data_IF_695020408569
#
_entry.id   IF_695020408569
#
_cell.length_a   1.000
_cell.length_b   1.000
_cell.length_c   1.000
_cell.angle_alpha   90.00
_cell.angle_beta   90.00
_cell.angle_gamma   90.00
#
_symmetry.space_group_name_H-M   'P 1'
#
loop_
_entity.id
_entity.type
_entity.pdbx_description
1 polymer ?
#
# COMPACT_ATOMS: atom_id res chain seq x y z
N UNK A 1 -2.68 4.03 -36.45
CA UNK A 1 -2.57 4.52 -35.14
C UNK A 1 -1.46 3.69 -34.16
N UNK A 2 -0.50 4.73 -33.56
CA UNK A 2 1.08 4.10 -33.03
C UNK A 2 0.22 3.08 -31.42
N UNK A 3 1.28 1.80 -30.97
CA UNK A 3 0.55 1.20 -30.07
C UNK A 3 1.62 0.66 -29.31
N UNK A 4 1.94 0.91 -28.26
CA UNK A 4 2.63 1.18 -27.20
C UNK A 4 3.37 -0.46 -27.55
N UNK A 5 4.72 -0.73 -27.40
CA UNK A 5 5.34 -2.02 -27.74
C UNK A 5 4.44 -2.74 -26.56
N UNK A 6 5.04 -2.22 -25.54
CA UNK A 6 4.19 -2.56 -23.86
C UNK A 6 2.93 -3.51 -24.33
N UNK A 7 1.99 -2.83 -25.13
CA UNK A 7 0.47 -3.21 -25.07
C UNK A 7 0.43 -4.22 -26.27
N UNK A 8 0.74 -4.10 -27.13
CA UNK A 8 1.23 -4.88 -28.32
C UNK A 8 1.47 -6.61 -27.90
N UNK A 9 2.62 -6.42 -27.25
CA UNK A 9 3.44 -7.88 -26.80
C UNK A 9 2.69 -8.78 -25.70
N UNK A 10 1.51 -8.10 -25.22
CA UNK A 10 0.67 -8.57 -24.08
C UNK A 10 -0.01 -10.18 -24.24
N UNK A 11 0.77 -10.90 -23.42
CA UNK A 11 -0.05 -12.20 -23.34
C UNK A 11 -1.29 -12.47 -23.40
N UNK A 12 -1.45 -13.51 -24.40
CA UNK A 12 -2.71 -14.14 -24.19
C UNK A 12 -3.36 -15.11 -23.76
N UNK A 13 -1.99 -16.10 -22.98
CA UNK A 13 -2.49 -17.07 -22.54
C UNK A 13 -1.79 -17.30 -20.73
N UNK A 14 -2.35 -17.29 -19.49
CA UNK A 14 -1.98 -17.55 -18.15
C UNK A 14 -0.21 -18.33 -18.54
N UNK A 15 0.11 -19.09 -19.86
CA UNK A 15 1.12 -19.71 -19.49
C UNK A 15 2.19 -18.35 -19.94
N UNK A 16 2.10 -17.77 -20.44
CA UNK A 16 3.11 -16.29 -21.31
C UNK A 16 3.04 -15.02 -20.26
N UNK A 17 2.17 -15.24 -19.11
CA UNK A 17 2.52 -14.16 -18.32
C UNK A 17 3.17 -14.50 -17.61
N UNK A 18 4.61 -13.84 -17.77
CA UNK A 18 5.98 -13.28 -17.09
C UNK A 18 5.63 -13.16 -15.33
N UNK A 19 6.89 -14.20 -14.80
CA UNK A 19 6.63 -14.34 -13.12
C UNK A 19 5.29 -15.15 -12.73
N UNK A 20 4.93 -14.59 -11.44
CA UNK A 20 3.53 -14.94 -10.64
C UNK A 20 3.36 -15.83 -10.48
N UNK A 21 4.27 -17.02 -10.05
CA UNK A 21 4.38 -18.61 -10.44
C UNK A 21 3.89 -19.14 -9.08
N UNK A 22 3.59 -18.33 -7.96
CA UNK A 22 2.97 -18.64 -6.79
C UNK A 22 1.52 -18.83 -6.76
N UNK A 23 0.69 -17.73 -8.00
CA UNK A 23 -0.63 -18.12 -8.11
C UNK A 23 -1.26 -18.36 -9.65
N UNK A 24 -0.16 -18.45 -10.64
CA UNK A 24 0.01 -18.90 -12.06
C UNK A 24 0.86 -20.28 -12.47
N UNK A 25 1.45 -20.60 -11.68
CA UNK A 25 2.14 -21.59 -11.78
C UNK A 25 1.23 -22.80 -11.83
N UNK A 26 1.59 -24.19 -12.48
CA UNK A 26 1.23 -25.53 -12.09
C UNK A 26 0.41 -25.75 -10.42
N UNK A 27 -0.98 -25.87 -10.48
CA UNK A 27 -1.59 -25.71 -9.05
C UNK A 27 -1.96 -24.46 -8.08
N UNK A 28 -1.36 -23.38 -9.14
CA UNK A 28 -1.53 -21.96 -8.30
C UNK A 28 -2.99 -21.51 -8.20
N UNK A 29 -3.61 -21.09 -7.86
CA UNK A 29 -4.95 -20.72 -6.96
C UNK A 29 -5.91 -20.03 -7.88
N UNK A 30 -5.25 -18.96 -8.38
CA UNK A 30 -5.64 -18.24 -9.60
C UNK A 30 -5.76 -19.16 -10.77
N UNK A 31 -4.47 -19.43 -10.88
CA UNK A 31 -4.52 -20.30 -12.70
C UNK A 31 -6.08 -21.50 -12.69
N UNK A 32 -5.83 -22.00 -10.96
CA UNK A 32 -7.04 -23.07 -11.08
C UNK A 32 -8.61 -22.48 -11.48
N UNK A 33 -9.16 -21.05 -10.53
CA UNK A 33 -9.98 -20.56 -10.75
C UNK A 33 -10.48 -19.67 -12.25
N UNK A 34 -9.69 -20.00 -12.49
CA UNK A 34 -9.92 -19.58 -13.95
C UNK A 34 -9.60 -20.67 -15.11
N UNK A 35 -8.92 -22.08 -14.65
CA UNK A 35 -9.25 -23.27 -15.68
C UNK A 35 -10.77 -23.88 -15.53
N UNK A 36 -11.32 -23.48 -14.28
CA UNK A 36 -12.65 -23.94 -13.82
C UNK A 36 -13.68 -23.42 -14.28
N UNK A 37 -13.57 -22.20 -14.77
CA UNK A 37 -14.44 -20.78 -15.96
C UNK A 37 -15.30 -20.95 -14.80
N UNK A 38 -15.26 -20.68 -13.49
CA UNK A 38 -16.42 -20.03 -12.22
C UNK A 38 -15.02 -18.74 -11.54
N UNK A 39 -15.22 -17.65 -12.33
CA UNK A 39 -14.85 -16.71 -11.74
C UNK A 39 -15.44 -15.91 -10.71
N UNK A 40 -14.69 -15.77 -9.42
CA UNK A 40 -15.30 -15.04 -8.45
C UNK A 40 -15.03 -13.59 -8.64
N UNK A 41 -16.06 -12.48 -7.69
CA UNK A 41 -14.98 -11.16 -7.69
C UNK A 41 -13.72 -11.30 -6.70
N UNK A 42 -12.55 -10.28 -7.49
CA UNK A 42 -11.47 -10.64 -7.57
C UNK A 42 -10.79 -9.46 -6.82
N UNK A 43 -9.71 -9.24 -6.26
CA UNK A 43 -8.81 -7.95 -5.45
C UNK A 43 -7.22 -8.00 -6.31
N UNK A 44 -7.01 -7.76 -7.53
CA UNK A 44 -5.15 -8.14 -7.55
C UNK A 44 -4.40 -6.74 -7.22
N UNK A 45 -3.85 -7.27 -6.17
CA UNK A 45 -2.94 -5.77 -5.31
C UNK A 45 -1.77 -6.10 -5.49
N UNK A 46 -0.90 -5.21 -5.69
CA UNK A 46 1.17 -5.49 -5.63
C UNK A 46 1.88 -4.02 -6.98
N UNK A 47 2.40 -4.13 -7.15
CA UNK A 47 2.96 -2.84 -7.29
C UNK A 47 2.97 -2.66 -9.18
N UNK A 48 3.13 -1.68 -10.26
CA UNK A 48 2.68 -1.35 -11.43
C UNK A 48 3.74 -2.74 -12.15
N UNK A 49 3.17 -2.89 -13.44
CA UNK A 49 4.32 -3.66 -14.89
C UNK A 49 3.97 -5.17 -14.58
N UNK A 50 3.38 -5.50 -12.96
CA UNK A 50 3.50 -7.31 -12.68
C UNK A 50 2.26 -7.86 -13.41
N UNK A 51 1.38 -7.40 -14.15
CA UNK A 51 0.59 -8.06 -14.97
C UNK A 51 -0.74 -8.20 -14.62
N UNK A 52 -1.29 -7.27 -13.52
CA UNK A 52 -2.58 -7.36 -12.77
C UNK A 52 -3.66 -7.38 -14.49
N UNK A 53 -3.47 -6.10 -15.37
CA UNK A 53 -4.39 -5.93 -15.88
C UNK A 53 -4.15 -6.62 -17.11
N UNK A 54 -3.32 -7.76 -17.36
CA UNK A 54 -3.22 -8.87 -18.37
C UNK A 54 -3.86 -9.82 -18.37
N UNK A 55 -3.65 -10.14 -16.82
CA UNK A 55 -4.68 -11.07 -16.13
C UNK A 55 -5.66 -11.11 -16.36
N UNK A 56 -6.59 -9.82 -16.21
CA UNK A 56 -7.93 -9.95 -16.23
C UNK A 56 -8.33 -9.57 -17.46
N UNK A 57 -7.42 -9.34 -18.15
CA UNK A 57 -8.13 -9.58 -19.90
C UNK A 57 -8.01 -10.88 -20.00
N UNK A 58 -7.22 -11.74 -20.04
CA UNK A 58 -7.07 -13.64 -19.81
C UNK A 58 -8.36 -14.01 -19.34
N UNK A 59 -8.61 -13.74 -18.34
CA UNK A 59 -9.82 -14.10 -17.70
C UNK A 59 -11.17 -13.81 -18.15
N UNK A 60 -11.28 -12.56 -18.93
CA UNK A 60 -12.35 -12.52 -20.00
C UNK A 60 -12.42 -13.03 -20.40
N UNK A 61 -11.25 -13.51 -21.53
CA UNK A 61 -11.37 -13.93 -23.36
C UNK A 61 -11.55 -15.26 -22.79
N UNK A 62 -11.27 -16.05 -21.69
CA UNK A 62 -11.28 -17.01 -21.44
C UNK A 62 -12.93 -17.58 -20.70
N UNK A 63 -13.27 -16.30 -19.96
CA UNK A 63 -14.70 -16.74 -19.78
C UNK A 63 -16.10 -16.30 -20.59
N UNK A 64 -15.07 -16.08 -21.87
CA UNK A 64 -15.88 -15.26 -23.30
C UNK A 64 -17.54 -14.60 -22.45
N UNK A 65 -17.19 -13.29 -21.28
CA UNK A 65 -17.15 -12.51 -20.56
C UNK A 65 -17.30 -10.92 -21.08
N UNK A 66 -18.06 -10.17 -21.05
CA UNK A 66 -17.74 -8.66 -21.99
C UNK A 66 -16.70 -7.67 -20.89
N UNK A 67 -15.76 -7.46 -21.51
CA UNK A 67 -14.76 -6.49 -20.62
C UNK A 67 -14.90 -5.24 -20.48
N UNK A 68 -15.19 -4.94 -19.31
CA UNK A 68 -15.53 -3.37 -19.08
C UNK A 68 -14.29 -3.37 -18.55
N UNK A 69 -13.30 -1.94 -18.86
CA UNK A 69 -12.23 -1.36 -18.01
C UNK A 69 -12.42 0.37 -17.64
N UNK A 70 -12.72 0.39 -16.18
CA UNK A 70 -12.24 1.69 -15.87
C UNK A 70 -11.26 1.86 -15.11
N UNK A 71 -11.08 3.42 -14.82
CA UNK A 71 -9.67 3.23 -14.60
C UNK A 71 -10.20 4.74 -13.34
N UNK A 72 -10.33 4.21 -11.88
CA UNK A 72 -10.75 5.00 -10.19
C UNK A 72 -10.22 6.27 -10.58
N UNK A 73 -9.17 6.69 -11.33
CA UNK A 73 -8.44 8.13 -10.90
C UNK A 73 -9.48 8.86 -11.99
N UNK A 74 -10.08 8.44 -13.21
CA UNK A 74 -10.70 9.33 -14.36
C UNK A 74 -12.46 9.09 -14.01
N UNK A 75 -12.25 8.15 -13.87
CA UNK A 75 -13.71 7.41 -13.92
C UNK A 75 -14.77 7.78 -12.37
N UNK A 76 -15.97 8.39 -13.15
CA UNK A 76 -17.37 8.50 -11.91
C UNK A 76 -18.31 7.54 -12.05
N UNK A 77 -19.45 8.09 -11.09
CA UNK A 77 -20.67 7.17 -10.94
C UNK A 77 -21.12 7.33 -11.93
N UNK A 78 -21.30 8.11 -12.96
CA UNK A 78 -21.97 8.39 -14.36
C UNK A 78 -21.12 7.12 -14.83
N UNK A 79 -19.70 6.68 -15.23
CA UNK A 79 -19.21 5.71 -15.95
C UNK A 79 -19.88 4.41 -15.74
N UNK A 80 -20.01 3.98 -14.29
CA UNK A 80 -20.48 2.84 -13.74
C UNK A 80 -21.98 2.53 -13.91
N UNK A 81 -22.92 3.87 -13.58
CA UNK A 81 -23.98 3.77 -14.66
C UNK A 81 -24.46 3.45 -15.77
N UNK A 82 -23.56 3.89 -16.73
CA UNK A 82 -23.75 3.58 -18.50
C UNK A 82 -23.17 2.35 -18.01
N UNK A 83 -22.06 1.72 -17.55
CA UNK A 83 -22.13 0.04 -17.60
C UNK A 83 -22.73 -0.69 -17.08
N UNK A 84 -23.98 -0.47 -16.17
CA UNK A 84 -25.08 -0.88 -15.45
C UNK A 84 -26.25 -0.79 -16.67
N UNK A 85 -26.46 0.18 -17.11
CA UNK A 85 -27.72 0.32 -18.37
C UNK A 85 -27.19 -0.91 -19.41
N UNK A 86 -25.92 -1.21 -19.91
CA UNK A 86 -25.95 -1.49 -20.95
C UNK A 86 -25.91 -3.48 -20.17
N UNK A 87 -25.71 -3.65 -19.28
CA UNK A 87 -26.29 -5.27 -18.51
C UNK A 87 -27.56 -5.65 -19.21
N UNK A 88 -28.51 -5.22 -19.47
CA UNK A 88 -29.69 -5.05 -19.50
C UNK A 88 -29.89 -5.56 -21.10
N UNK A 89 -29.13 -5.33 -21.80
CA UNK A 89 -28.85 -5.35 -23.26
C UNK A 89 -28.40 -7.06 -23.72
N UNK A 90 -29.43 -6.78 -25.24
CA UNK A 90 -28.66 -8.93 -25.66
C UNK A 90 -27.47 -8.27 -25.95
N UNK A 91 -26.69 -7.68 -25.69
CA UNK A 91 -25.22 -7.87 -26.20
C UNK A 91 -24.39 -7.94 -25.06
N UNK A 92 -25.46 -8.57 -23.87
CA UNK A 92 -23.83 -9.50 -22.97
C UNK A 92 -24.48 -10.72 -22.13
N UNK A 93 -24.30 -11.69 -23.36
CA UNK A 93 -24.97 -12.76 -22.61
C UNK A 93 -24.45 -13.68 -21.90
N UNK A 94 -22.73 -13.31 -21.72
CA UNK A 94 -22.14 -13.61 -20.69
C UNK A 94 -21.92 -13.36 -19.61
N UNK A 95 -22.99 -12.19 -19.19
CA UNK A 95 -22.39 -11.14 -17.83
C UNK A 95 -21.29 -10.38 -18.77
N UNK A 96 -21.03 -9.13 -17.70
CA UNK A 96 -20.02 -8.45 -17.57
C UNK A 96 -18.74 -8.87 -16.34
N UNK A 97 -17.61 -8.77 -17.34
CA UNK A 97 -16.21 -8.74 -16.10
C UNK A 97 -15.94 -6.89 -16.01
N UNK A 98 -15.80 -6.62 -15.06
CA UNK A 98 -15.30 -4.85 -15.02
C UNK A 98 -14.10 -5.32 -14.04
N UNK A 99 -13.26 -4.62 -14.91
CA UNK A 99 -12.08 -4.33 -14.40
C UNK A 99 -11.47 -3.12 -13.66
N UNK A 100 -11.80 -2.79 -12.93
CA UNK A 100 -11.59 -2.00 -12.01
C UNK A 100 -10.15 -0.99 -11.57
N UNK A 101 -9.52 -0.20 -12.29
CA UNK A 101 -7.80 0.26 -11.92
C UNK A 101 -7.67 0.99 -11.40
N UNK A 102 -6.76 0.63 -10.16
CA UNK A 102 -6.56 2.08 -8.99
C UNK A 102 -8.00 2.25 -8.11
N UNK A 103 -8.04 0.69 -7.84
CA UNK A 103 -9.70 1.30 -6.92
C UNK A 103 -9.72 2.17 -5.33
N UNK A 104 -8.12 2.73 -5.16
CA UNK A 104 -8.39 3.33 -4.04
C UNK A 104 -8.74 4.97 -4.36
N UNK A 105 -8.35 5.29 -5.59
CA UNK A 105 -9.26 6.30 -5.85
C UNK A 105 -10.14 6.65 -5.62
N UNK A 106 -11.14 6.01 -5.81
CA UNK A 106 -12.57 5.23 -5.32
C UNK A 106 -12.93 5.76 -4.20
N UNK A 107 -13.82 6.83 -3.85
CA UNK A 107 -14.79 7.20 -2.52
C UNK A 107 -15.48 6.56 -1.57
N UNK A 108 -15.68 5.83 -0.80
CA UNK A 108 -16.51 5.06 0.03
C UNK A 108 -17.74 4.62 -0.70
N UNK A 109 -18.64 5.75 -1.06
CA UNK A 109 -19.95 5.59 -1.68
C UNK A 109 -19.62 5.40 -3.18
N UNK A 110 -18.36 5.72 -4.12
CA UNK A 110 -18.31 5.10 -5.46
C UNK A 110 -18.30 3.68 -5.14
N UNK A 111 -17.48 2.94 -4.36
CA UNK A 111 -17.29 2.06 -4.07
C UNK A 111 -18.43 0.97 -3.61
N UNK A 112 -19.19 1.48 -2.41
CA UNK A 112 -20.36 1.39 -2.44
C UNK A 112 -21.62 1.02 -3.56
N UNK A 113 -21.79 1.81 -4.72
CA UNK A 113 -22.46 1.81 -5.56
C UNK A 113 -22.57 0.80 -6.66
N UNK A 114 -21.04 -0.32 -6.17
CA UNK A 114 -20.86 -1.34 -6.95
C UNK A 114 -21.88 -2.68 -6.11
N UNK A 115 -21.53 -2.70 -4.88
CA UNK A 115 -22.34 -4.08 -4.08
C UNK A 115 -23.54 -4.33 -4.38
N UNK A 116 -24.49 -3.95 -5.40
CA UNK A 116 -26.00 -4.19 -5.38
C UNK A 116 -25.29 -5.05 -6.53
N UNK A 117 -24.67 -4.61 -7.57
CA UNK A 117 -24.52 -5.39 -9.19
C UNK A 117 -23.58 -6.41 -8.89
N UNK A 118 -22.77 -6.80 -7.84
CA UNK A 118 -21.54 -7.77 -7.36
C UNK A 118 -22.41 -8.53 -6.31
N UNK A 119 -23.65 -8.17 -5.60
CA UNK A 119 -24.45 -9.04 -4.65
C UNK A 119 -25.43 -10.12 -5.83
N UNK A 120 -25.78 -9.55 -6.79
CA UNK A 120 -26.72 -10.30 -7.79
C UNK A 120 -26.29 -10.85 -9.07
N UNK A 121 -24.80 -10.65 -9.08
CA UNK A 121 -24.08 -11.74 -9.82
C UNK A 121 -24.20 -10.75 -11.45
N UNK A 122 -24.74 -10.24 -11.75
CA UNK A 122 -24.52 -8.75 -12.76
C UNK A 122 -23.61 -8.71 -13.59
N UNK A 123 -22.32 -8.28 -12.06
CA UNK A 123 -20.79 -8.01 -12.58
C UNK A 123 -20.26 -8.78 -12.03
N UNK A 124 -19.06 -9.84 -12.45
CA UNK A 124 -18.23 -10.33 -12.12
C UNK A 124 -16.90 -8.57 -12.01
N UNK A 125 -16.53 -8.56 -10.36
CA UNK A 125 -15.69 -7.35 -10.26
C UNK A 125 -14.20 -8.38 -10.16
N UNK A 126 -13.14 -7.24 -10.89
CA UNK A 126 -11.72 -7.10 -11.14
C UNK A 126 -11.25 -6.39 -10.70
N UNK A 127 -11.21 -5.53 -9.28
CA UNK A 127 -10.76 -5.06 -8.87
C UNK A 127 -9.01 -4.66 -8.60
N UNK A 128 -8.20 -3.72 -9.33
CA UNK A 128 -6.92 -3.62 -9.12
C UNK A 128 -6.30 -2.54 -8.33
N UNK A 129 -4.99 -2.54 -7.51
CA UNK A 129 -4.35 -1.88 -6.62
C UNK A 129 -2.78 -1.50 -6.39
N UNK A 130 -2.26 -0.19 -5.96
CA UNK A 130 -1.14 -0.75 -5.52
C UNK A 130 -0.91 -1.11 -4.54
N UNK A 131 -1.88 -0.49 -3.56
CA UNK A 131 -1.43 -0.49 -2.21
C UNK A 131 -2.35 -1.62 -1.51
N UNK A 132 -2.32 -1.66 0.13
CA UNK A 132 -2.74 -2.38 0.39
C UNK A 132 -4.11 -2.52 0.62
N UNK A 133 -5.24 -4.01 -0.07
CA UNK A 133 -6.31 -3.79 -0.31
C UNK A 133 -7.10 -3.33 1.30
N UNK A 134 -6.38 -4.06 2.25
CA UNK A 134 -6.87 -4.05 3.97
C UNK A 134 -7.28 -2.72 3.96
N UNK A 135 -6.64 -1.66 3.75
CA UNK A 135 -6.45 -0.61 3.57
C UNK A 135 -7.73 0.69 3.13
N UNK A 136 -8.04 0.62 1.63
CA UNK A 136 -8.20 1.31 1.16
C UNK A 136 -9.62 0.79 0.15
N UNK A 137 -9.64 -0.44 -0.01
CA UNK A 137 -11.34 -1.13 -0.20
C UNK A 137 -11.97 -1.87 0.79
N UNK A 138 -13.24 -1.13 0.48
CA UNK A 138 -14.85 -1.01 1.38
C UNK A 138 -14.56 -2.84 1.69
N UNK A 139 -14.95 -2.41 3.17
CA UNK A 139 -14.93 -3.77 3.82
C UNK A 139 -15.84 -5.25 2.87
N UNK A 140 -16.79 -4.45 2.73
CA UNK A 140 -18.55 -4.84 2.02
C UNK A 140 -17.86 -5.33 1.19
N UNK A 141 -17.04 -5.27 -0.20
CA UNK A 141 -16.46 -5.75 -1.52
C UNK A 141 -15.28 -6.94 -1.11
N UNK A 142 -14.24 -6.10 0.09
CA UNK A 142 -13.29 -7.30 0.68
C UNK A 142 -13.68 -8.53 1.09
N UNK A 143 -15.20 -8.78 1.95
CA UNK A 143 -15.82 -9.77 2.39
C UNK A 143 -16.53 -10.91 1.06
N UNK A 144 -16.67 -9.99 0.02
CA UNK A 144 -16.96 -10.80 -0.86
C UNK A 144 -16.25 -10.62 -2.56
N UNK A 145 -15.08 -10.80 -1.85
CA UNK A 145 -13.52 -10.43 -2.85
C UNK A 145 -12.62 -12.24 -2.29
N UNK A 146 -12.06 -12.49 -3.75
CA UNK A 146 -10.94 -13.23 -3.28
C UNK A 146 -9.47 -12.16 -3.64
N UNK A 147 -8.95 -12.01 -2.81
CA UNK A 147 -7.55 -11.29 -2.64
C UNK A 147 -6.50 -11.97 -3.06
N UNK A 148 -5.53 -11.72 -4.21
CA UNK A 148 -4.51 -11.97 -4.65
C UNK A 148 -2.77 -11.35 -4.73
N UNK A 149 -2.02 -11.31 -4.44
CA UNK A 149 -0.91 -10.64 -4.77
C UNK A 149 -0.51 -10.82 -5.74
N UNK A 150 0.11 -9.43 -6.74
CA UNK A 150 1.36 -9.67 -7.80
C UNK A 150 2.09 -9.34 -7.00
N UNK A 151 3.82 -10.13 -6.88
CA UNK A 151 4.90 -9.59 -6.85
C UNK A 151 5.59 -9.19 -7.58
N UNK A 152 6.77 -8.14 -7.87
CA UNK A 152 7.73 -7.94 -8.54
C UNK A 152 8.21 -8.94 -9.41
N UNK A 153 8.44 -8.77 -10.96
CA UNK A 153 8.59 -9.76 -11.51
C UNK A 153 10.31 -10.27 -11.18
N UNK A 154 10.99 -11.43 -11.10
CA UNK A 154 12.10 -11.62 -10.65
C UNK A 154 13.40 -11.24 -12.27
N UNK A 155 14.29 -10.60 -12.29
CA UNK A 155 15.26 -10.38 -13.35
C UNK A 155 15.14 -11.24 -14.42
N UNK A 156 15.48 -12.60 -13.92
CA UNK A 156 15.28 -13.23 -14.66
C UNK A 156 14.37 -13.75 -15.51
N UNK A 157 13.24 -13.92 -15.20
CA UNK A 157 11.83 -14.33 -15.48
C UNK A 157 11.69 -12.73 -16.62
N UNK A 158 11.55 -11.91 -16.10
CA UNK A 158 11.98 -10.51 -17.21
C UNK A 158 12.86 -10.61 -18.38
N UNK A 159 13.83 -11.51 -18.27
CA UNK A 159 14.95 -11.62 -19.31
C UNK A 159 14.42 -11.79 -20.68
N UNK A 160 13.49 -13.02 -20.86
CA UNK A 160 12.45 -13.93 -21.64
C UNK A 160 11.71 -13.02 -22.27
N UNK A 161 10.85 -12.07 -21.15
CA UNK A 161 9.72 -10.94 -22.16
C UNK A 161 10.75 -9.80 -22.94
N UNK A 162 12.29 -9.50 -22.20
CA UNK A 162 12.88 -8.54 -23.41
C UNK A 162 13.86 -8.83 -24.46
N UNK A 163 14.03 -10.30 -24.41
CA UNK A 163 14.06 -10.80 -26.03
C UNK A 163 12.90 -11.43 -26.85
N UNK A 164 11.66 -11.60 -26.41
CA UNK A 164 10.48 -11.82 -27.39
C UNK A 164 10.16 -10.34 -27.28
N UNK A 165 10.39 -9.26 -26.81
CA UNK A 165 10.45 -7.87 -27.17
C UNK A 165 11.59 -7.11 -28.30
N UNK A 166 12.74 -7.83 -28.23
CA UNK A 166 13.85 -7.46 -29.17
C UNK A 166 13.31 -8.15 -30.89
N UNK A 167 12.95 -9.62 -30.51
CA UNK A 167 12.53 -10.23 -31.85
C UNK A 167 11.31 -9.87 -32.48
N UNK A 168 10.59 -9.01 -31.49
CA UNK A 168 9.16 -8.14 -32.24
C UNK A 168 9.61 -7.16 -33.30
N UNK A 169 10.58 -6.61 -32.10
CA UNK A 169 10.93 -4.99 -32.91
C UNK A 169 12.14 -5.20 -34.20
N UNK A 170 12.62 -6.38 -34.21
CA UNK A 170 13.43 -6.88 -34.87
C UNK A 170 12.84 -7.22 -36.66
N UNK A 171 11.95 -8.01 -36.00
CA UNK A 171 10.80 -8.04 -37.74
C UNK A 171 10.49 -7.20 -38.07
N UNK A 172 10.67 -5.98 -37.68
CA UNK A 172 9.62 -4.51 -38.04
C UNK A 172 10.75 -4.27 -38.75
N UNK A 173 11.73 -4.40 -38.90
CA UNK A 173 12.97 -3.89 -39.63
C UNK A 173 13.69 -4.36 -40.62
N UNK A 174 14.17 -3.36 -41.45
CA UNK A 174 15.04 -4.14 -42.80
C UNK A 174 16.14 -4.87 -42.50
N UNK A 175 16.93 -3.86 -41.12
CA UNK A 175 18.13 -4.66 -41.41
C UNK A 175 17.87 -4.85 -39.57
N UNK A 176 17.97 -5.95 -38.86
CA UNK A 176 17.88 -5.95 -37.40
C UNK A 176 18.92 -5.43 -36.59
N UNK A 177 18.55 -4.87 -35.57
CA UNK A 177 19.70 -4.61 -34.68
C UNK A 177 20.23 -5.80 -33.66
N UNK A 178 21.55 -5.53 -33.48
CA UNK A 178 22.16 -6.86 -32.90
C UNK A 178 22.61 -6.01 -31.26
N UNK A 179 22.54 -6.66 -30.04
CA UNK A 179 22.64 -6.31 -28.39
C UNK A 179 24.18 -6.68 -28.24
N UNK A 180 24.37 -5.79 -27.73
CA UNK A 180 25.94 -6.12 -26.88
C UNK A 180 25.95 -7.17 -25.92
N UNK A 181 27.04 -8.12 -25.38
CA UNK A 181 26.91 -8.88 -23.79
C UNK A 181 26.30 -7.82 -22.68
N UNK A 182 25.25 -8.53 -22.42
CA UNK A 182 24.99 -7.37 -20.96
C UNK A 182 23.63 -6.78 -21.22
N UNK A 183 23.33 -6.32 -22.20
CA UNK A 183 22.72 -5.40 -22.28
C UNK A 183 20.94 -5.87 -21.89
N UNK A 184 20.39 -7.62 -22.19
CA UNK A 184 19.68 -7.89 -22.07
C UNK A 184 19.35 -7.93 -20.33
N UNK A 185 20.27 -8.32 -19.80
CA UNK A 185 20.54 -8.69 -18.55
C UNK A 185 19.94 -7.54 -17.55
N UNK A 186 20.92 -6.08 -18.21
CA UNK A 186 20.54 -4.90 -17.78
C UNK A 186 19.28 -3.74 -17.58
N UNK A 187 18.91 -4.31 -18.66
CA UNK A 187 17.05 -3.72 -18.50
C UNK A 187 16.16 -4.74 -17.54
N UNK A 188 16.29 -5.76 -18.15
CA UNK A 188 15.83 -6.87 -16.75
C UNK A 188 15.87 -6.62 -15.45
N UNK A 189 17.40 -6.29 -15.10
CA UNK A 189 17.62 -5.84 -13.51
C UNK A 189 17.07 -4.32 -13.28
N UNK A 190 17.31 -3.39 -14.31
CA UNK A 190 17.21 -1.88 -14.16
C UNK A 190 15.58 -1.76 -14.00
N UNK A 191 14.91 -2.83 -14.44
CA UNK A 191 13.65 -2.48 -13.98
C UNK A 191 12.55 -2.54 -13.13
N UNK A 192 13.14 -3.37 -11.80
CA UNK A 192 12.87 -3.32 -10.46
C UNK A 192 11.42 -4.04 -10.53
N UNK A 193 11.74 -5.00 -11.68
CA UNK A 193 10.14 -5.99 -11.81
C UNK A 193 8.78 -5.86 -12.48
N UNK A 194 8.90 -4.19 -12.80
CA UNK A 194 7.62 -3.76 -13.47
C UNK A 194 8.09 -4.16 -15.12
N UNK A 195 7.71 -5.28 -15.75
CA UNK A 195 7.38 -5.59 -17.35
C UNK A 195 7.29 -4.64 -18.09
N UNK A 196 6.62 -3.46 -17.99
CA UNK A 196 6.37 -2.86 -18.70
C UNK A 196 7.10 -1.66 -18.61
N UNK A 197 8.19 -1.49 -18.39
CA UNK A 197 8.82 -0.61 -17.68
C UNK A 197 9.98 -1.09 -18.92
N UNK A 198 10.53 -2.28 -18.92
CA UNK A 198 11.44 -3.11 -19.54
C UNK A 198 11.21 -2.55 -21.15
N UNK A 199 10.05 -3.11 -21.06
CA UNK A 199 9.53 -3.01 -22.66
C UNK A 199 9.64 -1.68 -22.79
N UNK A 200 9.29 -0.57 -22.50
CA UNK A 200 9.63 0.88 -23.25
C UNK A 200 10.75 0.75 -23.39
N UNK A 201 11.81 0.71 -22.49
CA UNK A 201 13.26 0.66 -22.14
C UNK A 201 13.79 0.29 -23.50
N UNK A 202 13.19 -1.57 -24.13
CA UNK A 202 13.62 -1.88 -25.32
C UNK A 202 13.09 -0.70 -26.40
N UNK A 203 11.86 -0.46 -26.82
CA UNK A 203 10.83 0.60 -27.61
C UNK A 203 12.30 1.78 -27.55
N UNK A 204 12.10 2.05 -26.96
CA UNK A 204 13.45 3.61 -26.66
C UNK A 204 14.70 3.24 -27.43
N UNK A 205 15.12 2.00 -26.93
CA UNK A 205 16.83 1.83 -26.95
C UNK A 205 16.56 1.63 -28.91
N UNK A 206 15.22 0.77 -29.88
CA UNK A 206 15.28 0.55 -30.57
C UNK A 206 14.77 1.99 -31.20
N UNK A 207 14.30 2.96 -31.11
CA UNK A 207 13.84 3.96 -31.53
C UNK A 207 15.35 5.10 -31.73
N UNK A 208 15.87 5.15 -31.22
CA UNK A 208 17.28 5.81 -30.69
C UNK A 208 18.44 5.10 -31.89
N UNK A 209 18.04 3.80 -32.21
CA UNK A 209 19.18 3.34 -32.97
C UNK A 209 19.24 3.44 -34.00
N UNK A 210 20.19 3.88 -35.30
CA UNK A 210 20.00 3.65 -36.61
C UNK A 210 19.81 2.17 -37.13
N UNK A 211 19.66 2.19 -38.51
CA UNK A 211 20.28 0.79 -39.46
C UNK A 211 21.03 0.33 -39.38
N UNK A 212 20.93 -1.15 -38.94
CA UNK A 212 22.17 -1.91 -38.77
C UNK A 212 22.72 -1.62 -37.55
N UNK A 213 22.78 -0.91 -36.26
CA UNK A 213 23.40 -0.57 -35.63
C UNK A 213 23.94 -1.83 -34.49
N UNK A 214 24.59 -1.78 -33.56
CA UNK A 214 24.71 -2.39 -32.27
C UNK A 214 24.35 -1.58 -30.90
N UNK A 215 22.80 -2.02 -30.19
CA UNK A 215 22.83 -1.53 -28.89
C UNK A 215 23.91 -1.55 -28.17
N UNK A 216 24.42 -0.68 -27.99
CA UNK A 216 25.54 -0.97 -26.48
C UNK A 216 24.96 -0.91 -25.58
N UNK A 217 26.09 -1.43 -24.15
CA UNK A 217 25.52 -1.72 -22.77
C UNK A 217 25.42 -0.05 -22.03
N UNK A 218 25.91 0.82 -22.54
CA UNK A 218 25.96 2.39 -22.24
C UNK A 218 24.71 3.14 -22.71
N UNK A 219 24.68 2.27 -24.10
CA UNK A 219 22.71 3.23 -24.49
C UNK A 219 22.23 2.49 -23.31
N UNK A 220 21.90 1.12 -22.97
CA UNK A 220 20.84 0.68 -22.07
C UNK A 220 20.66 1.66 -20.64
N UNK A 221 21.98 1.61 -20.28
CA UNK A 221 22.76 2.13 -19.10
C UNK A 221 22.37 3.90 -19.51
N UNK A 222 22.51 4.30 -20.04
CA UNK A 222 21.61 5.77 -20.41
C UNK A 222 20.22 6.10 -20.54
N UNK A 223 19.48 5.14 -21.08
CA UNK A 223 17.84 4.93 -20.72
C UNK A 223 17.40 4.57 -19.38
N UNK A 224 17.86 3.80 -18.98
CA UNK A 224 17.68 3.02 -17.98
C UNK A 224 18.00 4.03 -16.69
N UNK A 225 19.11 4.87 -16.59
CA UNK A 225 19.48 5.55 -15.49
C UNK A 225 18.16 6.98 -14.98
N UNK A 226 18.02 7.61 -16.40
CA UNK A 226 16.92 8.08 -16.65
C UNK A 226 15.76 7.63 -16.17
N UNK A 227 15.42 6.63 -16.13
CA UNK A 227 14.38 5.70 -15.92
C UNK A 227 14.15 5.32 -14.28
N UNK A 228 15.25 4.79 -13.45
CA UNK A 228 15.82 4.64 -12.42
C UNK A 228 15.46 5.41 -11.16
N UNK A 229 16.35 7.08 -11.73
CA UNK A 229 15.41 8.25 -10.61
C UNK A 229 14.13 8.25 -10.53
N UNK A 230 13.41 7.60 -11.66
CA UNK A 230 12.06 7.86 -11.00
C UNK A 230 11.24 6.89 -10.55
N UNK A 231 11.84 5.80 -11.14
CA UNK A 231 11.16 4.51 -10.17
C UNK A 231 11.28 3.53 -9.29
N UNK A 232 12.11 3.71 -8.22
CA UNK A 232 12.51 3.41 -6.97
C UNK A 232 11.67 3.06 -5.88
N UNK A 233 10.24 3.55 -5.93
CA UNK A 233 9.14 3.56 -5.39
C UNK A 233 8.59 2.38 -4.84
N UNK A 234 8.71 1.34 -5.72
CA UNK A 234 8.02 0.45 -5.46
C UNK A 234 8.70 -0.87 -5.12
N UNK A 235 9.98 -1.32 -5.30
CA UNK A 235 11.39 -2.39 -5.06
C UNK A 235 11.23 -2.67 -3.49
N UNK A 236 11.73 -4.27 -3.25
CA UNK A 236 11.91 -4.10 -1.69
C UNK A 236 13.29 -3.37 -1.60
N UNK A 237 14.03 -2.64 -2.17
CA UNK A 237 15.09 -1.69 -1.84
C UNK A 237 14.54 -0.13 -1.26
N UNK A 238 13.38 -0.10 -1.76
CA UNK A 238 12.98 1.19 -1.02
C UNK A 238 11.79 0.88 0.26
N UNK A 239 11.67 -0.01 0.53
CA UNK A 239 11.34 -0.49 2.04
C UNK A 239 12.23 -0.77 2.86
N UNK A 240 13.34 -1.11 2.13
CA UNK A 240 14.77 -1.24 2.81
C UNK A 240 15.31 0.13 3.27
N UNK A 241 15.12 0.87 2.18
CA UNK A 241 15.51 3.05 2.96
C UNK A 241 14.49 3.02 3.94
N UNK A 242 12.85 3.15 3.88
CA UNK A 242 12.11 3.37 4.82
C UNK A 242 12.05 2.78 5.81
N UNK A 243 12.76 1.03 6.01
CA UNK A 243 13.02 0.79 6.95
C UNK A 243 14.56 1.13 7.97
N UNK A 244 15.35 1.84 7.23
CA UNK A 244 16.81 1.83 7.73
C UNK A 244 16.13 4.06 8.09
N UNK A 245 15.52 4.16 7.21
CA UNK A 245 15.39 5.69 7.84
C UNK A 245 14.85 6.18 9.58
N UNK A 246 13.83 4.87 9.50
CA UNK A 246 13.04 4.39 11.14
C UNK A 246 14.05 4.07 12.19
N UNK A 247 14.86 2.95 11.30
CA UNK A 247 16.30 2.48 12.23
C UNK A 247 16.95 3.57 13.12
N UNK A 248 17.60 4.38 12.06
CA UNK A 248 18.16 5.55 11.98
C UNK A 248 17.81 6.55 13.18
N UNK A 249 16.75 7.00 13.23
CA UNK A 249 15.56 8.07 14.26
C UNK A 249 15.77 7.33 15.20
N UNK A 250 15.51 5.62 15.23
CA UNK A 250 15.00 5.57 16.62
C UNK A 250 16.85 5.17 17.37
N UNK A 251 17.87 4.89 16.35
CA UNK A 251 18.87 4.34 16.62
C UNK A 251 19.55 5.86 17.23
N UNK A 252 19.09 7.17 17.01
CA UNK A 252 19.92 8.54 17.05
C UNK A 252 20.56 8.75 16.17
N UNK A 253 20.87 8.32 15.21
CA UNK A 253 21.71 8.54 13.98
C UNK A 253 21.29 9.58 12.93
N UNK A 254 21.40 11.02 13.81
CA UNK A 254 21.76 11.94 12.10
C UNK A 254 21.66 11.80 11.10
N UNK A 255 23.06 11.43 11.12
CA UNK A 255 23.43 11.44 9.66
C UNK A 255 23.07 10.64 8.63
N UNK A 256 23.15 9.09 9.15
CA UNK A 256 22.31 7.98 8.49
C UNK A 256 21.00 8.17 8.06
N UNK A 257 19.78 9.15 8.90
CA UNK A 257 18.29 9.09 9.24
C UNK A 257 18.67 10.24 7.60
N UNK A 258 19.56 11.42 8.15
CA UNK A 258 19.76 12.35 6.53
C UNK A 258 19.98 11.74 5.33
N UNK A 259 20.88 10.86 5.13
CA UNK A 259 21.28 9.98 4.10
C UNK A 259 20.21 9.51 3.37
N UNK A 260 19.22 8.28 4.38
CA UNK A 260 17.92 7.89 4.21
C UNK A 260 17.00 8.86 3.09
N UNK A 261 16.41 9.90 4.16
CA UNK A 261 15.91 11.24 3.71
C UNK A 261 16.18 11.19 2.51
N UNK A 262 17.40 11.54 2.07
CA UNK A 262 18.11 12.15 0.99
C UNK A 262 17.42 11.05 -0.41
N UNK A 263 17.89 10.19 0.23
CA UNK A 263 17.59 8.83 -1.16
C UNK A 263 16.35 8.75 -1.54
N UNK A 264 15.24 8.75 -0.29
CA UNK A 264 13.77 8.83 -0.74
C UNK A 264 13.18 10.14 -1.43
N UNK A 265 14.05 11.48 -1.02
CA UNK A 265 13.61 12.40 -1.72
C UNK A 265 13.93 12.58 -3.20
N UNK A 266 15.09 12.43 -3.53
CA UNK A 266 15.67 11.85 -5.11
C UNK A 266 14.61 11.60 -5.87
N UNK A 267 14.53 10.43 -5.20
CA UNK A 267 13.23 9.35 -5.94
C UNK A 267 11.61 9.57 -5.78
N UNK A 268 11.82 10.99 -5.49
CA UNK A 268 10.45 11.68 -5.28
C UNK A 268 9.56 11.02 -4.47
N UNK A 269 9.84 10.09 -3.51
CA UNK A 269 8.79 9.54 -2.50
C UNK A 269 8.97 10.50 -0.92
N UNK A 270 8.13 11.72 -1.27
CA UNK A 270 8.05 12.55 -0.56
C UNK A 270 6.30 12.10 1.00
N UNK A 271 5.42 11.47 0.16
CA UNK A 271 4.47 10.96 1.24
C UNK A 271 5.03 9.28 2.03
N UNK A 272 5.97 8.48 1.15
CA UNK A 272 6.41 7.90 2.48
C UNK A 272 7.56 8.02 3.23
N UNK A 273 8.19 9.09 3.01
CA UNK A 273 9.27 10.29 4.22
C UNK A 273 8.86 10.69 5.03
N UNK A 274 7.41 11.36 4.65
CA UNK A 274 6.19 12.14 5.73
C UNK A 274 5.54 11.68 6.72
N UNK A 275 5.66 9.97 5.85
CA UNK A 275 4.23 8.98 7.22
C UNK A 275 5.42 7.97 8.11
N UNK A 276 6.71 7.99 7.39
CA UNK A 276 7.62 7.44 8.56
C UNK A 276 7.74 8.40 9.07
N UNK A 277 8.38 9.41 9.24
CA UNK A 277 8.93 10.68 10.14
C UNK A 277 7.60 10.89 11.11
N UNK A 278 6.25 10.74 10.67
CA UNK A 278 5.41 10.59 11.84
C UNK A 278 5.02 9.78 12.65
N UNK A 279 5.11 8.50 12.30
CA UNK A 279 5.04 7.73 12.94
C UNK A 279 6.05 7.50 13.92
N UNK A 280 7.95 7.65 13.38
CA UNK A 280 8.64 7.56 14.60
C UNK A 280 8.38 8.94 15.58
N UNK A 281 7.68 10.04 15.21
CA UNK A 281 7.67 10.77 16.11
C UNK A 281 6.74 10.52 17.48
N UNK A 282 5.32 9.55 17.20
CA UNK A 282 4.93 8.63 17.94
C UNK A 282 5.46 7.42 18.91
N UNK A 283 6.08 6.85 18.09
CA UNK A 283 6.34 5.25 18.05
C UNK A 283 7.85 5.21 19.32
N UNK A 284 8.94 6.01 18.69
CA UNK A 284 10.54 5.88 19.02
C UNK A 284 10.45 7.35 20.25
N UNK A 285 10.35 8.91 19.88
CA UNK A 285 10.24 9.69 20.70
C UNK A 285 8.95 9.97 21.84
N UNK A 286 7.39 9.55 21.17
CA UNK A 286 6.18 9.36 21.93
C UNK A 286 6.56 10.36 23.28
N UNK A 287 6.53 9.77 24.26
CA UNK A 287 5.94 10.34 26.01
C UNK A 287 7.05 10.83 26.58
N UNK A 288 8.68 10.47 25.74
CA UNK A 288 10.01 11.48 26.16
C UNK A 288 10.26 12.48 25.86
N UNK A 289 9.31 13.19 24.84
CA UNK A 289 9.11 14.16 24.61
C UNK A 289 7.63 14.66 23.58
N UNK A 290 6.79 14.97 24.17
CA UNK A 290 4.96 14.89 24.00
C UNK A 290 4.97 15.76 22.62
N UNK A 291 5.85 17.06 22.57
CA UNK A 291 6.05 18.36 21.61
C UNK A 291 6.29 17.69 20.45
N UNK A 292 6.92 16.44 20.00
CA UNK A 292 7.86 16.00 18.95
C UNK A 292 6.60 15.18 18.03
N UNK A 293 4.94 15.11 18.15
CA UNK A 293 4.17 15.59 17.48
C UNK A 293 3.64 16.06 16.39
N UNK A 294 3.26 17.55 17.28
CA UNK A 294 2.63 18.32 16.72
C UNK A 294 4.21 19.50 16.26
N UNK A 295 5.11 19.34 16.87
CA UNK A 295 6.62 19.68 15.80
C UNK A 295 6.65 19.45 14.23
N UNK A 296 6.50 17.77 14.28
CA UNK A 296 6.82 16.84 12.99
C UNK A 296 5.87 17.60 12.15
N UNK A 297 4.42 17.19 13.01
CA UNK A 297 3.12 17.36 11.84
C UNK A 297 3.41 18.83 11.23
N UNK A 298 3.62 19.57 11.94
CA UNK A 298 3.74 21.48 11.51
C UNK A 298 5.00 20.86 10.22
N UNK A 299 6.04 20.40 10.05
CA UNK A 299 7.24 20.45 9.48
C UNK A 299 6.71 19.59 8.11
N UNK A 300 6.07 18.18 8.53
CA UNK A 300 5.46 17.69 7.45
C UNK A 300 3.96 18.55 6.50
N UNK A 301 3.29 19.12 7.17
CA UNK A 301 2.28 20.54 6.26
C UNK A 301 3.08 21.20 5.58
N UNK A 302 3.87 21.64 6.00
CA UNK A 302 4.86 22.66 5.40
C UNK A 302 5.48 21.52 4.37
N UNK A 303 6.20 20.71 4.22
CA UNK A 303 6.75 20.33 3.40
C UNK A 303 5.60 19.44 2.10
N UNK A 304 5.00 19.28 2.38
CA UNK A 304 3.33 18.63 1.62
C UNK A 304 2.99 20.38 0.56
N UNK A 305 2.84 21.11 1.25
CA UNK A 305 2.34 22.46 0.81
C UNK A 305 3.80 23.08 -0.19
N UNK A 306 4.53 22.98 0.18
CA UNK A 306 6.11 23.61 -0.44
C UNK A 306 6.05 22.56 -1.56
N UNK A 307 6.38 21.29 -1.45
CA UNK A 307 6.37 20.37 -2.81
C UNK A 307 7.77 20.15 -2.64
N UNK A 308 8.48 19.15 -3.55
CA UNK A 308 9.78 18.83 -4.08
C UNK A 308 10.00 20.50 -5.01
N UNK A 309 11.51 20.66 -5.05
CA UNK A 309 12.39 20.41 -4.57
C UNK A 309 12.58 20.65 -2.96
N UNK A 310 11.83 21.95 -2.77
CA UNK A 310 11.82 22.81 -1.29
C UNK A 310 11.37 21.75 0.12
N UNK A 311 10.67 20.81 -0.12
CA UNK A 311 10.03 19.81 1.24
C UNK A 311 11.57 19.34 1.51
N UNK A 312 12.60 19.29 1.18
CA UNK A 312 13.90 19.12 1.94
C UNK A 312 13.71 19.85 3.08
N UNK A 313 13.83 21.11 3.41
CA UNK A 313 14.08 21.69 3.99
C UNK A 313 13.03 21.30 5.72
N UNK A 314 11.62 21.53 5.70
CA UNK A 314 11.73 21.10 6.86
C UNK A 314 11.21 19.35 7.27
N UNK A 315 11.46 18.28 6.10
CA UNK A 315 11.53 17.08 6.74
C UNK A 315 13.30 16.89 6.97
N UNK A 316 14.30 17.74 6.92
CA UNK A 316 15.52 17.91 7.30
C UNK A 316 15.41 18.29 8.77
N UNK A 317 14.63 19.36 9.13
CA UNK A 317 14.58 19.77 10.13
C UNK A 317 13.99 18.90 11.33
N UNK A 318 12.95 18.10 11.02
CA UNK A 318 11.95 17.17 11.35
C UNK A 318 12.81 16.28 11.37
N UNK A 319 14.05 15.64 11.25
CA UNK A 319 14.98 14.42 10.72
C UNK A 319 16.15 14.59 12.15
N UNK A 320 16.62 15.59 11.99
CA UNK A 320 17.48 16.06 12.61
C UNK A 320 17.00 15.83 14.08
N UNK A 321 15.67 16.79 14.45
CA UNK A 321 14.79 16.90 15.63
C UNK A 321 14.66 15.64 16.81
N UNK A 322 14.23 14.62 15.22
CA UNK A 322 13.69 13.13 16.18
C UNK A 322 14.95 12.39 16.11
N UNK A 323 16.42 12.62 15.84
CA UNK A 323 17.33 11.50 16.07
C UNK A 323 17.69 11.87 17.25
N UNK A 324 17.81 13.31 17.59
CA UNK A 324 18.20 14.10 18.37
C UNK A 324 17.33 14.36 20.03
N UNK A 325 16.34 13.94 19.69
CA UNK A 325 15.47 13.61 20.53
C UNK A 325 15.15 12.57 21.63
N UNK A 326 14.78 12.67 23.05
CA UNK A 326 15.08 11.40 23.91
C UNK A 326 13.97 10.56 23.70
N UNK A 327 13.83 9.11 23.85
CA UNK A 327 13.36 8.06 23.24
C UNK A 327 12.31 7.28 24.31
N UNK A 328 11.40 7.10 23.99
CA UNK A 328 10.15 6.40 24.68
C UNK A 328 9.19 5.46 23.54
N UNK A 329 8.98 4.11 23.87
CA UNK A 329 8.37 3.54 23.07
C UNK A 329 7.18 2.86 24.08
N UNK A 330 7.04 3.36 25.15
CA UNK A 330 6.13 2.72 26.21
C UNK A 330 4.46 3.08 26.09
N UNK A 331 4.11 4.01 25.27
CA UNK A 331 3.11 4.54 24.32
C UNK A 331 3.13 3.06 23.00
N UNK A 332 3.63 2.47 22.88
CA UNK A 332 3.61 1.71 21.79
C UNK A 332 3.78 0.59 22.23
N UNK A 333 3.92 -0.29 23.63
CA UNK A 333 4.43 -1.50 24.47
C UNK A 333 2.72 -1.21 24.61
N UNK A 334 2.45 -0.68 25.15
CA UNK A 334 1.21 -0.21 26.16
C UNK A 334 -0.08 -0.50 25.46
N UNK A 335 -0.31 0.05 23.78
CA UNK A 335 -1.19 -0.34 22.90
C UNK A 335 -1.37 -1.57 22.32
N UNK A 336 0.09 -2.06 22.26
CA UNK A 336 0.62 -4.03 21.87
C UNK A 336 -0.47 -4.41 22.67
N UNK A 337 0.44 -4.53 23.60
CA UNK A 337 -0.26 -5.30 24.35
C UNK A 337 -1.75 -5.44 24.86
N UNK A 338 -2.38 -4.41 25.04
CA UNK A 338 -3.94 -4.59 25.16
C UNK A 338 -4.27 -4.52 23.23
N UNK A 339 -3.87 -4.63 22.55
CA UNK A 339 -4.43 -5.09 21.37
C UNK A 339 -3.75 -7.26 21.48
N UNK A 340 -3.10 -6.96 21.95
CA UNK A 340 -2.72 -8.85 21.78
C UNK A 340 -4.13 -9.29 22.87
N UNK A 341 -4.56 -8.66 24.22
CA UNK A 341 -5.19 -9.28 24.83
C UNK A 341 -6.76 -9.46 24.34
N UNK A 342 -7.19 -8.38 23.51
CA UNK A 342 -8.57 -8.40 22.41
C UNK A 342 -8.11 -8.90 21.76
N UNK A 343 -7.58 -9.69 20.74
CA UNK A 343 -6.85 -10.10 19.45
C UNK A 343 -6.88 -11.83 20.28
N UNK A 344 -6.44 -11.88 21.71
CA UNK A 344 -6.55 -13.31 22.33
C UNK A 344 -8.09 -13.83 23.07
N UNK A 345 -9.04 -12.70 22.89
CA UNK A 345 -10.54 -12.87 22.82
C UNK A 345 -10.70 -12.68 24.58
N UNK A 346 -9.43 -11.70 25.41
CA UNK A 346 -9.35 -11.24 26.60
C UNK A 346 -10.38 -9.86 26.57
N UNK A 347 -11.57 -9.90 26.40
CA UNK A 347 -12.24 -8.61 26.85
C UNK A 347 -13.84 -9.06 27.54
N UNK A 348 -14.47 -8.23 28.04
CA UNK A 348 -15.28 -8.08 28.26
C UNK A 348 -16.25 -6.74 28.75
N UNK A 349 -17.94 -7.11 28.53
CA UNK A 349 -18.42 -5.89 28.75
C UNK A 349 -17.23 -4.42 29.98
N UNK A 350 -17.59 -3.74 29.96
CA UNK A 350 -16.54 -2.43 30.70
C UNK A 350 -17.84 -2.41 31.71
N UNK A 351 -17.10 -2.51 33.26
CA UNK A 351 -18.14 -2.40 34.47
C UNK A 351 -18.99 -1.24 34.41
N UNK A 352 -19.98 -1.63 35.24
CA UNK A 352 -21.11 -1.61 34.86
C UNK A 352 -21.45 0.64 34.86
N UNK A 353 -20.85 0.71 36.50
CA UNK A 353 -20.13 2.56 36.16
C UNK A 353 -20.31 2.98 35.32
N UNK A 354 -19.13 2.69 34.35
CA UNK A 354 -18.46 3.11 33.31
C UNK A 354 -20.20 3.20 31.93
N UNK A 355 -20.75 2.81 31.73
CA UNK A 355 -21.53 2.15 30.65
C UNK A 355 -22.83 3.53 30.79
N UNK A 356 -22.88 3.79 29.68
CA UNK A 356 -23.93 4.68 28.95
C UNK A 356 -25.63 4.65 29.58
N UNK A 357 -25.91 5.91 30.27
CA UNK A 357 -26.95 5.45 30.55
C UNK A 357 -28.38 5.37 29.10
N UNK A 358 -28.63 4.77 28.37
CA UNK A 358 -29.41 5.24 27.56
C UNK A 358 -30.63 5.04 28.19
N UNK A 359 -32.03 6.23 27.08
CA UNK A 359 -32.96 6.36 27.70
C UNK A 359 -33.85 5.22 27.61
N UNK A 360 -33.70 4.22 26.53
CA UNK A 360 -34.36 3.23 25.88
C UNK A 360 -35.41 1.96 27.05
N UNK A 361 -34.24 1.48 28.09
CA UNK A 361 -34.93 0.65 28.42
C UNK A 361 -35.86 0.90 30.04
N UNK A 362 -36.81 0.69 29.71
CA UNK A 362 -37.85 1.05 31.23
C UNK A 362 -37.62 -0.77 31.76
N UNK A 363 -37.15 -0.36 32.99
CA UNK A 363 -37.59 -1.17 34.30
C UNK A 363 -36.22 -1.07 35.01
N UNK A 364 -34.72 -0.69 34.67
CA UNK A 364 -33.53 -0.64 35.38
C UNK A 364 -33.36 0.73 36.34
N UNK A 365 -33.23 0.46 37.76
CA UNK A 365 -32.46 1.60 39.00
C UNK A 365 -31.39 2.10 37.80
N UNK A 366 -31.02 3.28 37.61
CA UNK A 366 -29.80 3.90 36.87
C UNK A 366 -29.04 4.12 37.45
N UNK A 367 -28.81 4.11 39.15
CA UNK A 367 -27.75 3.98 39.80
C UNK A 367 -26.36 3.54 39.12
N UNK A 368 -25.62 3.54 38.37
CA UNK A 368 -24.70 3.73 37.76
C UNK A 368 -23.39 3.53 39.05
N UNK A 369 -23.15 4.39 40.08
CA UNK A 369 -22.20 4.08 41.08
C UNK A 369 -20.97 4.79 40.69
N UNK A 370 -20.79 5.80 39.47
CA UNK A 370 -19.65 6.26 38.63
C UNK A 370 -19.25 7.17 39.93
N UNK A 371 -18.26 7.04 40.53
CA UNK A 371 -17.51 8.27 41.15
C UNK A 371 -16.88 9.45 40.43
N UNK A 372 -17.11 10.70 40.24
CA UNK A 372 -16.71 11.50 39.20
C UNK A 372 -15.53 11.96 39.91
N UNK A 373 -14.22 11.63 39.26
CA UNK A 373 -13.10 12.27 39.88
C UNK A 373 -12.79 13.58 40.01
N UNK A 374 -13.50 14.41 39.40
CA UNK A 374 -13.50 15.79 39.46
C UNK A 374 -13.76 16.15 41.06
N UNK A 375 -14.49 15.57 41.63
CA UNK A 375 -15.51 15.75 43.30
C UNK A 375 -14.99 15.48 43.99
N UNK A 376 -13.40 15.05 43.87
CA UNK A 376 -12.29 14.15 44.98
C UNK A 376 -10.68 15.10 44.81
N UNK A 377 -10.47 14.82 45.98
CA UNK A 377 -9.12 15.34 45.83
C UNK A 377 -8.15 15.35 45.15
N UNK A 378 -7.61 16.05 44.25
CA UNK A 378 -6.55 16.00 43.34
C UNK A 378 -7.18 15.06 42.32
N UNK A 379 -8.39 15.06 41.93
CA UNK A 379 -9.24 14.77 40.68
C UNK A 379 -8.95 13.29 40.71
N UNK A 380 -8.72 12.63 41.27
CA UNK A 380 -8.88 11.10 41.84
C UNK A 380 -9.19 10.42 42.59
N UNK A 381 -10.15 9.31 42.47
CA UNK A 381 -10.82 8.22 43.00
C UNK A 381 -10.22 6.75 42.76
N UNK A 382 -10.65 6.25 43.62
CA UNK A 382 -10.21 4.36 43.38
C UNK A 382 -11.71 4.17 42.94
N UNK A 383 -11.50 3.36 41.47
CA UNK A 383 -12.59 2.76 41.00
C UNK A 383 -12.34 1.80 39.90
N UNK A 384 -12.55 0.60 39.50
CA UNK A 384 -12.52 -0.28 38.30
C UNK A 384 -12.79 0.38 37.33
N UNK A 385 -12.04 0.70 36.67
CA UNK A 385 -11.67 0.92 34.82
C UNK A 385 -12.02 0.02 34.03
N UNK A 386 -11.25 -0.97 34.20
CA UNK A 386 -11.22 -2.40 33.24
C UNK A 386 -12.36 -3.49 33.33
N UNK A 387 -12.78 -3.96 32.46
CA UNK A 387 -13.76 -4.85 32.51
C UNK A 387 -13.42 -6.22 33.84
N UNK A 388 -14.02 -6.95 34.23
CA UNK A 388 -13.20 -7.80 35.17
C UNK A 388 -12.90 -9.06 34.65
N UNK A 389 -12.52 -9.11 33.62
CA UNK A 389 -12.10 -10.54 33.13
C UNK A 389 -10.09 -9.84 32.72
N UNK A 390 -10.39 -8.57 32.70
CA UNK A 390 -9.06 -7.52 33.19
C UNK A 390 -8.55 -7.26 34.22
N UNK A 391 -9.46 -7.33 35.25
CA UNK A 391 -9.03 -6.74 36.36
C UNK A 391 -7.41 -6.92 36.99
N UNK A 392 -6.78 -5.73 37.36
CA UNK A 392 -5.41 -5.90 37.89
C UNK A 392 -4.44 -6.24 36.43
N UNK A 393 -4.92 -6.30 35.37
CA UNK A 393 -4.10 -5.84 34.58
C UNK A 393 -3.22 -4.90 34.13
N UNK A 394 -2.13 -4.58 34.03
CA UNK A 394 -1.17 -3.45 33.53
C UNK A 394 -0.83 -3.54 32.21
N UNK A 395 -1.14 -2.57 31.58
CA UNK A 395 -0.46 -2.13 30.36
C UNK A 395 0.47 -1.18 30.02
N UNK A 396 0.34 -0.04 30.63
CA UNK A 396 1.40 1.19 30.58
C UNK A 396 2.71 1.22 31.59
N UNK A 397 3.88 0.98 31.73
CA UNK A 397 4.82 1.11 32.30
C UNK A 397 5.25 2.80 31.67
N UNK A 398 6.09 3.43 32.86
CA UNK A 398 6.37 4.43 32.64
C UNK A 398 7.89 4.74 31.99
N UNK A 399 8.28 4.94 31.31
CA UNK A 399 9.87 5.22 30.61
C UNK A 399 10.60 5.53 31.71
N UNK A 400 11.75 5.17 31.18
CA UNK A 400 13.05 6.16 32.31
C UNK A 400 13.76 7.40 32.01
N UNK A 401 13.18 7.90 31.19
CA UNK A 401 13.16 9.53 30.67
C UNK A 401 12.17 10.51 31.24
N UNK A 402 12.81 12.06 31.73
CA UNK A 402 12.86 12.64 32.45
C UNK A 402 11.25 12.97 32.76
N UNK A 403 10.21 12.94 31.70
CA UNK A 403 8.73 13.46 31.51
C UNK A 403 8.01 12.07 32.38
N UNK A 404 8.45 11.23 32.07
CA UNK A 404 7.31 9.83 32.41
C UNK A 404 7.81 9.95 34.06
N UNK A 405 9.26 9.76 34.04
CA UNK A 405 9.40 9.50 35.70
C UNK A 405 8.99 11.12 36.73
N UNK A 406 8.50 12.08 35.99
CA UNK A 406 8.53 13.19 37.08
C UNK A 406 6.94 12.49 36.86
N UNK A 407 5.84 12.54 35.70
CA UNK A 407 4.23 12.06 35.73
C UNK A 407 4.42 10.83 36.87
N UNK A 408 5.21 9.36 36.71
CA UNK A 408 5.29 8.66 38.07
C UNK A 408 5.27 9.11 39.75
N UNK A 409 6.22 9.65 39.40
CA UNK A 409 6.25 10.25 41.00
C UNK A 409 5.17 10.91 41.54
N UNK A 410 4.53 12.14 40.39
CA UNK A 410 3.44 12.73 40.82
C UNK A 410 2.26 12.17 41.18
N UNK A 411 1.65 10.97 40.46
CA UNK A 411 1.01 9.40 40.28
C UNK A 411 1.14 8.84 41.74
N UNK A 412 2.41 8.41 42.00
CA UNK A 412 3.07 7.16 43.04
C UNK A 412 2.46 8.30 44.37
N UNK A 413 2.36 9.43 44.56
CA UNK A 413 1.85 10.38 45.83
C UNK A 413 0.44 10.48 45.87
N UNK A 414 -0.35 10.64 44.77
CA UNK A 414 -1.64 10.83 44.26
C UNK A 414 -2.56 9.22 44.78
N UNK A 415 -2.02 8.24 44.02
CA UNK A 415 -2.57 7.07 44.54
C UNK A 415 -2.18 6.15 45.45
N UNK A 416 -1.23 6.78 46.51
CA UNK A 416 -0.94 6.16 48.25
C UNK A 416 -2.08 6.50 48.66
#
# INVERSE_FOLDING_TARGET
MYKPLADEIRPDSLDDVVGQKHILGSGGMLRRIVESGQIPNMIFYGPSGTGKTTVARIIAQRTNRSLRKLNATTAGIADIKQIIAELDTMLTPGGVLLYLDEIQYFNKKQQQSLLEFIEDGRITLIASTTENPYFCVFNAILSRSTVFEFKPVNARDVEGAVLRAVDIMNARRATPLTLADGVVRHISASCGGDVRKAMNSVELLFSAAGEGGVITLEDAKAITQRSAMRYDRDGDDHYDILSALMKSLRGSDPDAAMHYLARLLEVGDLIGACRRILCSASEDVGLAYPQAVPIVKACVDSALQLGLPEARLPLAEAVIFLATAPKSNSGLMAIDAAIADVRAGKSGPPPRELQNVHADGTGFEREQGYKYPHSYPNHWVRQQYLPDALKGTHYYDFGDNKIEQTAKKYWDEIKK
#
